data_IF_962682071808
#
_entry.id   IF_962682071808
#
_cell.length_a   1.000
_cell.length_b   1.000
_cell.length_c   1.000
_cell.angle_alpha   90.00
_cell.angle_beta   90.00
_cell.angle_gamma   90.00
#
_symmetry.space_group_name_H-M   'P 1'
#
loop_
_entity.id
_entity.type
_entity.pdbx_description
1 polymer ?
#
# COMPACT_ATOMS: atom_id res chain seq x y z
N UNK A 1 24.24 -15.88 10.28
CA UNK A 1 23.59 -14.45 9.96
C UNK A 1 22.16 -14.87 10.43
N UNK A 2 21.83 -14.07 11.47
CA UNK A 2 20.54 -14.30 11.34
C UNK A 2 19.43 -13.16 11.77
N UNK A 3 18.55 -13.51 10.51
CA UNK A 3 17.64 -12.48 9.94
C UNK A 3 16.29 -11.94 11.20
N UNK A 4 16.33 -12.48 12.23
CA UNK A 4 15.48 -12.52 13.19
C UNK A 4 15.38 -11.40 13.89
N UNK A 5 16.06 -10.14 13.75
CA UNK A 5 16.06 -8.65 14.29
C UNK A 5 14.57 -7.99 14.01
N UNK A 6 13.63 -8.68 13.89
CA UNK A 6 11.85 -8.08 14.06
C UNK A 6 11.13 -7.94 14.86
N UNK A 7 11.20 -7.54 16.02
CA UNK A 7 10.24 -6.71 17.17
C UNK A 7 10.62 -5.75 18.08
N UNK A 8 10.26 -4.78 17.36
CA UNK A 8 10.00 -3.68 18.63
C UNK A 8 8.78 -2.37 17.92
N UNK A 9 7.82 -2.84 18.00
CA UNK A 9 6.37 -2.08 17.79
C UNK A 9 5.84 -1.75 15.92
N UNK A 10 5.51 -2.59 15.68
CA UNK A 10 4.16 -2.10 14.92
C UNK A 10 3.07 -3.60 14.79
N UNK A 11 1.81 -3.15 14.94
CA UNK A 11 0.46 -3.92 15.35
C UNK A 11 0.32 -5.03 14.58
N UNK A 12 -0.71 -5.90 14.66
CA UNK A 12 -0.74 -7.06 14.59
C UNK A 12 -1.64 -7.31 13.28
N UNK A 13 -2.08 -6.14 12.57
CA UNK A 13 -2.58 -6.48 11.32
C UNK A 13 -2.28 -5.14 10.79
N UNK A 14 -1.99 -5.00 9.09
CA UNK A 14 -2.35 -5.76 7.81
C UNK A 14 -0.90 -6.27 7.86
N UNK A 15 -0.67 -7.75 8.13
CA UNK A 15 0.38 -8.65 7.80
C UNK A 15 0.09 -9.28 6.30
N UNK A 16 -1.49 -9.87 6.17
CA UNK A 16 -1.59 -10.12 4.80
C UNK A 16 -1.79 -9.40 3.57
N UNK A 17 -2.14 -8.30 4.17
CA UNK A 17 -2.11 -6.64 3.06
C UNK A 17 -0.39 -6.25 3.07
N UNK A 18 -0.03 -6.11 3.84
CA UNK A 18 1.56 -6.01 3.89
C UNK A 18 2.63 -6.72 2.93
N UNK A 19 2.26 -8.10 3.35
CA UNK A 19 2.74 -9.48 2.65
C UNK A 19 2.39 -9.22 1.37
N UNK A 20 1.49 -8.93 0.83
CA UNK A 20 0.98 -8.90 -0.58
C UNK A 20 1.04 -7.61 -1.56
N UNK A 21 1.07 -6.66 -0.35
CA UNK A 21 1.94 -5.19 -1.00
C UNK A 21 3.82 -5.29 -1.29
N UNK A 22 4.52 -5.96 -0.50
CA UNK A 22 5.55 -6.00 -0.56
C UNK A 22 6.38 -7.31 -1.70
N UNK A 23 5.19 -8.38 -1.81
CA UNK A 23 5.61 -9.24 -2.84
C UNK A 23 4.99 -8.67 -4.49
N UNK A 24 4.11 -7.95 -4.25
CA UNK A 24 3.70 -6.84 -5.45
C UNK A 24 4.63 -6.42 -6.06
N UNK A 25 5.09 -5.16 -4.88
CA UNK A 25 6.45 -4.55 -4.97
C UNK A 25 7.96 -4.98 -5.56
N UNK A 26 8.22 -6.23 -5.00
CA UNK A 26 9.02 -6.98 -5.03
C UNK A 26 8.80 -7.63 -6.70
N UNK A 27 7.78 -8.22 -7.62
CA UNK A 27 7.40 -8.72 -8.61
C UNK A 27 7.59 -7.66 -9.55
N UNK A 28 7.05 -5.97 -9.29
CA UNK A 28 7.55 -4.87 -10.05
C UNK A 28 8.74 -4.61 -10.30
N UNK A 29 9.21 -4.78 -9.19
CA UNK A 29 10.92 -4.66 -9.27
C UNK A 29 11.76 -5.20 -10.07
N UNK A 30 11.27 -6.68 -10.03
CA UNK A 30 12.27 -7.70 -11.13
C UNK A 30 11.80 -7.37 -12.22
N UNK A 31 10.60 -6.93 -12.88
CA UNK A 31 9.79 -6.29 -14.24
C UNK A 31 10.50 -4.97 -14.75
N UNK A 32 11.41 -4.59 -13.76
CA UNK A 32 11.41 -3.03 -14.44
C UNK A 32 10.51 -1.93 -14.17
N UNK A 33 9.68 -2.08 -13.83
CA UNK A 33 8.13 -1.15 -13.33
C UNK A 33 8.24 -1.08 -11.83
N UNK A 34 7.85 0.39 -11.91
CA UNK A 34 6.91 0.95 -10.35
C UNK A 34 8.09 1.24 -9.71
N UNK A 35 9.22 2.05 -9.75
CA UNK A 35 10.50 2.59 -9.19
C UNK A 35 9.18 3.84 -8.36
N UNK A 36 9.29 3.71 -7.20
CA UNK A 36 9.37 4.44 -6.54
C UNK A 36 7.70 4.33 -5.85
N UNK A 37 7.05 3.00 -5.75
CA UNK A 37 5.44 2.73 -5.52
C UNK A 37 5.29 2.34 -4.11
N UNK A 38 6.56 2.10 -3.78
CA UNK A 38 6.58 1.61 -2.38
C UNK A 38 6.46 2.29 -1.04
N UNK A 39 6.11 3.68 -1.48
CA UNK A 39 5.77 4.74 -0.46
C UNK A 39 4.49 5.03 -0.67
N UNK A 40 3.94 4.67 -1.91
CA UNK A 40 2.65 4.79 -1.83
C UNK A 40 1.83 3.21 -1.07
N UNK A 41 2.95 2.22 -1.40
CA UNK A 41 2.11 1.16 -0.16
C UNK A 41 1.74 1.28 0.69
N UNK A 42 3.12 2.13 1.84
CA UNK A 42 3.44 2.37 2.96
C UNK A 42 2.15 3.46 3.33
N UNK A 43 2.09 4.19 2.48
CA UNK A 43 0.90 5.56 2.94
C UNK A 43 -0.74 4.80 3.07
N UNK A 44 -0.71 3.95 1.58
CA UNK A 44 -2.19 3.13 1.72
C UNK A 44 -2.04 1.68 2.69
N UNK A 45 -1.23 1.34 3.28
CA UNK A 45 -1.27 0.35 4.20
C UNK A 45 -1.32 0.68 5.82
N UNK A 46 -1.13 2.40 5.91
CA UNK A 46 -1.70 3.08 7.05
C UNK A 46 -2.52 3.71 7.40
N UNK A 47 -3.29 3.70 6.38
CA UNK A 47 -4.57 3.86 6.29
C UNK A 47 -5.34 2.62 6.18
N UNK A 48 -5.09 2.05 5.67
CA UNK A 48 -6.01 0.37 6.18
C UNK A 48 -5.74 0.17 7.61
N UNK A 49 -5.06 0.28 8.17
CA UNK A 49 -4.89 0.00 9.75
C UNK A 49 -6.33 0.10 10.40
N UNK A 50 -6.63 1.44 10.35
CA UNK A 50 -8.33 1.47 10.62
C UNK A 50 -9.36 -0.13 10.60
N UNK A 51 -8.76 -0.49 9.17
CA UNK A 51 -10.00 -2.03 8.67
C UNK A 51 -8.65 -2.76 9.90
N UNK A 52 -9.46 -3.25 11.04
CA UNK A 52 -8.79 -4.57 11.82
C UNK A 52 -9.19 -6.08 10.87
N UNK A 53 -8.52 -6.94 11.71
CA UNK A 53 -8.67 -8.26 10.78
C UNK A 53 -9.46 -9.00 10.22
N UNK A 54 -9.40 -8.43 8.59
CA UNK A 54 -9.71 -8.65 7.88
C UNK A 54 -9.36 -9.20 6.55
N UNK A 55 -9.60 -10.54 5.61
CA UNK A 55 -9.02 -11.01 4.92
C UNK A 55 -9.21 -9.67 3.34
N UNK A 56 -8.33 -10.21 2.69
CA UNK A 56 -7.60 -8.98 1.72
C UNK A 56 -9.09 -9.17 0.84
N UNK A 57 -9.68 -9.96 0.47
CA UNK A 57 -10.77 -10.03 -0.53
C UNK A 57 -12.04 -9.16 0.26
N UNK A 58 -12.24 -9.24 1.22
CA UNK A 58 -13.25 -8.58 2.27
C UNK A 58 -12.75 -7.29 2.44
N UNK A 59 -11.45 -6.88 2.41
CA UNK A 59 -11.10 -5.34 2.63
C UNK A 59 -11.68 -4.59 0.62
N UNK A 60 -11.07 -5.22 0.15
CA UNK A 60 -11.20 -4.48 -1.37
C UNK A 60 -12.64 -4.57 -1.90
N UNK A 61 -13.53 -5.74 -1.61
CA UNK A 61 -14.30 -5.84 -2.39
C UNK A 61 -15.72 -5.20 -1.37
N UNK A 62 -15.13 -5.58 -0.12
CA UNK A 62 -16.70 -5.24 0.83
C UNK A 62 -16.27 -3.48 1.72
N UNK A 63 -14.89 -3.57 2.20
CA UNK A 63 -15.05 -2.64 3.15
C UNK A 63 -14.07 -1.23 2.49
N UNK A 64 -13.46 -1.26 1.59
CA UNK A 64 -13.05 -0.26 0.78
C UNK A 64 -13.90 0.39 -0.02
N UNK A 65 -14.27 2.10 0.39
CA UNK A 65 -14.80 2.93 -0.35
C UNK A 65 -13.73 3.30 -0.97
N UNK A 66 -14.44 4.39 -1.99
CA UNK A 66 -13.44 5.47 -2.89
C UNK A 66 -12.95 6.45 -1.96
N UNK A 67 -13.69 6.71 -1.04
CA UNK A 67 -13.33 7.87 0.43
C UNK A 67 -11.75 7.96 0.66
N UNK A 68 -11.87 6.29 1.39
CA UNK A 68 -10.85 5.84 1.95
C UNK A 68 -9.11 5.36 0.64
N UNK A 69 -9.26 5.25 -0.46
CA UNK A 69 -8.44 5.73 -1.53
C UNK A 69 -7.70 6.92 -1.59
N UNK A 70 -9.09 7.76 -1.32
CA UNK A 70 -8.69 9.38 -1.85
C UNK A 70 -8.39 9.93 -0.10
N UNK A 71 -8.63 9.23 0.69
CA UNK A 71 -7.71 9.47 2.07
C UNK A 71 -6.49 9.27 2.12
N UNK A 72 -6.34 7.84 2.00
CA UNK A 72 -4.80 6.98 1.75
C UNK A 72 -3.61 8.04 1.04
N UNK A 73 -4.79 8.23 -0.58
CA UNK A 73 -3.87 9.78 -1.23
C UNK A 73 -3.14 11.05 -0.55
N UNK A 74 -4.41 11.28 0.35
CA UNK A 74 -4.39 12.26 0.92
C UNK A 74 -2.85 12.38 2.00
N UNK A 75 -2.50 11.10 2.55
CA UNK A 75 -1.90 10.50 3.44
C UNK A 75 -0.26 11.15 2.81
N UNK A 76 -0.31 9.70 1.85
CA UNK A 76 0.71 9.90 0.93
C UNK A 76 0.80 11.44 0.42
N UNK A 77 0.22 12.33 0.25
CA UNK A 77 0.96 13.70 -0.71
C UNK A 77 1.07 14.56 0.63
N UNK A 78 0.49 14.55 1.48
CA UNK A 78 0.98 15.15 3.28
C UNK A 78 2.33 14.98 3.22
N UNK A 79 2.54 13.55 3.45
CA UNK A 79 3.99 13.22 3.81
C UNK A 79 4.84 13.30 3.20
N UNK A 80 4.51 13.42 1.61
CA UNK A 80 5.86 13.68 0.98
C UNK A 80 6.40 14.95 0.67
N UNK A 81 7.45 15.07 0.87
CA UNK A 81 8.41 16.76 1.26
C UNK A 81 8.90 17.04 -0.28
N UNK A 82 8.27 16.34 -0.94
CA UNK A 82 8.71 16.73 -2.41
C UNK A 82 7.47 16.86 -3.67
N UNK A 83 6.05 16.48 -2.85
CA UNK A 83 4.29 16.21 -3.86
C UNK A 83 4.02 17.11 -3.16
N UNK A 84 4.12 18.52 -4.21
CA UNK A 84 3.06 19.36 -4.63
C UNK A 84 2.98 19.24 -6.11
N UNK A 85 2.75 17.99 -6.64
CA UNK A 85 2.71 17.86 -7.74
C UNK A 85 1.39 17.09 -8.08
N UNK A 86 0.86 17.08 -9.03
CA UNK A 86 -0.19 16.20 -9.76
C UNK A 86 -0.15 14.75 -10.02
N UNK A 87 1.43 14.64 -10.39
CA UNK A 87 2.73 13.40 -10.62
C UNK A 87 1.94 12.41 -9.36
N UNK A 88 2.18 12.85 -8.14
CA UNK A 88 1.59 12.09 -6.70
C UNK A 88 0.55 11.57 -6.38
N UNK A 89 -0.25 12.14 -6.84
CA UNK A 89 -1.31 11.66 -6.97
C UNK A 89 -1.59 10.87 -7.90
N UNK A 90 -1.13 11.18 -8.88
CA UNK A 90 -1.01 10.03 -10.52
C UNK A 90 -0.34 8.66 -9.60
N UNK A 91 0.47 8.88 -9.42
CA UNK A 91 1.31 7.52 -8.40
C UNK A 91 0.68 6.70 -8.25
N UNK A 92 -0.06 7.40 -6.80
CA UNK A 92 -0.83 6.72 -5.95
C UNK A 92 -1.81 5.84 -6.42
N UNK A 93 -2.76 6.70 -7.34
CA UNK A 93 -3.77 5.87 -8.13
C UNK A 93 -3.09 5.06 -8.59
N UNK A 94 -1.86 4.88 -9.85
CA UNK A 94 -1.53 3.81 -10.53
C UNK A 94 -0.94 2.56 -9.65
N UNK A 95 -0.39 2.76 -8.86
CA UNK A 95 0.14 1.95 -7.67
C UNK A 95 -1.20 1.01 -7.41
N UNK A 96 -2.34 1.95 -6.69
CA UNK A 96 -3.33 0.79 -6.44
C UNK A 96 -4.29 0.15 -7.53
N UNK A 97 -4.23 1.07 -8.39
CA UNK A 97 -4.92 0.34 -9.59
C UNK A 97 -3.72 -0.68 -10.00
N UNK A 98 -2.66 -0.75 -10.44
CA UNK A 98 -1.77 -2.04 -10.76
C UNK A 98 -2.00 -2.68 -9.33
N UNK A 99 -1.97 -2.65 -8.11
CA UNK A 99 -1.77 -3.95 -6.95
C UNK A 99 -3.52 -4.39 -7.48
N UNK A 100 -4.34 -3.57 -7.42
CA UNK A 100 -5.64 -4.38 -7.43
C UNK A 100 -6.23 -5.09 -8.92
N UNK A 101 -5.36 -5.08 -9.93
CA UNK A 101 -5.56 -5.35 -11.32
C UNK A 101 -4.44 -7.35 -11.51
N UNK A 102 -3.34 -6.82 -10.73
CA UNK A 102 -2.38 -7.68 -10.71
C UNK A 102 -2.44 -9.09 -9.33
N UNK A 103 -3.14 -8.22 -8.61
CA UNK A 103 -2.98 -9.44 -7.07
C UNK A 103 -4.44 -9.71 -6.22
N UNK A 104 -5.50 -8.44 -6.41
CA UNK A 104 -6.68 -8.80 -5.86
C UNK A 104 -7.47 -9.63 -6.80
N UNK A 105 -7.47 -9.57 -7.80
CA UNK A 105 -8.49 -10.29 -9.15
C UNK A 105 -8.49 -11.68 -9.21
#
# INVERSE_FOLDING_TARGET
>A
MNLYNLSIGEDKMNQFLSIALKTHFESLKVSGKGENYWQCYQAFLNYCDIYGDCDLKDLFNNKLLRQDIVRACVLYYNSSAKAHRKEAVNRFLSAIDLFYKNYIK
#
